data_IF_844326656269
#
_entry.id   IF_844326656269
#
_cell.length_a   1.000
_cell.length_b   1.000
_cell.length_c   1.000
_cell.angle_alpha   90.00
_cell.angle_beta   90.00
_cell.angle_gamma   90.00
#
_symmetry.space_group_name_H-M   'P 1'
#
loop_
_entity.id
_entity.type
_entity.pdbx_description
1 polymer ?
#
# COMPACT_ATOMS: atom_id res chain seq x y z
N UNK A 1 18.47 -13.01 -17.80
CA UNK A 1 17.50 -13.11 -17.20
C UNK A 1 17.89 -13.98 -15.80
N UNK A 2 18.14 -13.50 -14.77
CA UNK A 2 18.05 -14.34 -13.73
C UNK A 2 17.34 -14.17 -12.50
N UNK A 3 16.45 -14.02 -12.14
CA UNK A 3 15.39 -13.55 -11.16
C UNK A 3 16.35 -13.38 -9.94
N UNK A 4 16.60 -12.01 -9.55
CA UNK A 4 16.86 -11.26 -8.68
C UNK A 4 16.72 -11.51 -7.24
N UNK A 5 17.03 -12.76 -7.12
CA UNK A 5 16.94 -13.33 -5.41
C UNK A 5 18.35 -12.90 -4.93
N UNK A 6 18.38 -11.98 -4.16
CA UNK A 6 19.47 -11.21 -3.39
C UNK A 6 20.04 -12.43 -2.22
N UNK A 7 21.51 -13.11 -2.67
CA UNK A 7 21.89 -14.23 -2.03
C UNK A 7 22.40 -13.64 -0.21
N UNK A 8 21.71 -13.96 0.51
CA UNK A 8 22.00 -13.85 1.58
C UNK A 8 23.35 -13.85 2.23
N UNK A 9 24.38 -13.23 2.43
CA UNK A 9 25.79 -13.64 2.50
C UNK A 9 25.85 -14.08 4.37
N UNK A 10 26.31 -15.37 4.38
CA UNK A 10 26.38 -15.93 5.61
C UNK A 10 27.19 -14.80 6.25
N UNK A 11 27.41 -14.67 7.74
CA UNK A 11 27.87 -13.44 8.79
C UNK A 11 29.28 -13.36 8.51
N UNK A 12 29.52 -14.91 8.29
CA UNK A 12 31.06 -15.28 8.40
C UNK A 12 31.94 -14.81 7.10
N UNK A 13 31.17 -14.01 5.95
CA UNK A 13 31.61 -13.65 4.73
C UNK A 13 31.16 -12.11 4.88
N UNK A 14 31.02 -11.56 5.84
CA UNK A 14 30.64 -9.76 5.86
C UNK A 14 32.04 -9.23 5.52
N UNK A 15 31.70 -8.12 4.75
CA UNK A 15 32.86 -7.24 4.58
C UNK A 15 32.54 -5.98 5.71
N UNK A 16 33.02 -4.93 5.56
CA UNK A 16 33.10 -3.82 6.01
C UNK A 16 31.55 -2.61 5.68
N UNK A 17 31.43 -3.00 4.64
CA UNK A 17 30.27 -2.31 4.03
C UNK A 17 28.99 -3.07 4.72
N UNK A 18 29.06 -4.57 4.33
CA UNK A 18 27.52 -5.31 5.36
C UNK A 18 27.72 -5.07 6.34
N UNK A 19 28.67 -4.93 7.28
CA UNK A 19 28.06 -4.12 8.86
C UNK A 19 27.73 -2.90 8.99
N UNK A 20 28.35 -2.11 8.21
CA UNK A 20 27.48 -1.23 8.14
C UNK A 20 26.25 -0.59 7.68
N UNK A 21 25.63 -1.61 7.02
CA UNK A 21 24.45 -1.35 6.73
C UNK A 21 23.71 -2.42 7.40
N UNK A 22 24.55 -3.16 8.22
CA UNK A 22 23.37 -3.87 9.26
C UNK A 22 23.21 -2.81 10.63
N UNK A 23 24.05 -2.17 10.71
CA UNK A 23 23.94 -1.28 11.71
C UNK A 23 23.31 -0.09 11.79
N UNK A 24 23.12 0.54 9.94
CA UNK A 24 22.12 1.55 10.02
C UNK A 24 20.87 0.85 10.29
N UNK A 25 20.67 -0.20 9.24
CA UNK A 25 18.85 -0.96 9.47
C UNK A 25 18.60 -1.23 10.98
N UNK A 26 19.48 -1.51 11.98
CA UNK A 26 19.36 -1.57 13.40
C UNK A 26 18.93 -0.33 14.13
N UNK A 27 19.45 1.32 13.62
CA UNK A 27 19.14 2.00 13.76
C UNK A 27 17.97 2.57 13.39
N UNK A 28 17.54 2.16 12.14
CA UNK A 28 16.14 2.98 11.94
C UNK A 28 14.83 1.95 12.02
N UNK A 29 15.35 0.75 12.31
CA UNK A 29 13.94 -0.23 13.21
C UNK A 29 14.34 0.43 14.53
N UNK A 30 15.24 0.70 15.73
CA UNK A 30 14.86 1.06 16.39
C UNK A 30 14.41 2.60 16.88
N UNK A 31 14.98 3.27 15.45
CA UNK A 31 13.52 4.64 15.22
C UNK A 31 12.63 4.75 15.01
N UNK A 32 12.20 3.42 14.24
CA UNK A 32 10.58 2.96 14.02
C UNK A 32 9.73 2.19 15.13
N UNK A 33 10.40 1.80 15.54
CA UNK A 33 9.63 0.74 17.06
C UNK A 33 9.38 2.30 18.38
N UNK A 34 10.51 3.32 18.39
CA UNK A 34 10.29 4.16 19.31
C UNK A 34 8.92 5.42 19.01
N UNK A 35 8.90 5.45 17.69
CA UNK A 35 7.93 6.08 16.87
C UNK A 35 6.48 5.54 17.09
N UNK A 36 6.18 4.10 17.05
CA UNK A 36 5.05 3.57 17.04
C UNK A 36 4.36 3.09 17.83
N UNK A 37 2.80 3.34 18.11
CA UNK A 37 2.24 3.20 19.17
C UNK A 37 2.03 1.53 19.87
N UNK A 38 1.96 1.15 20.68
CA UNK A 38 1.72 -0.06 20.80
C UNK A 38 0.88 -1.14 19.90
N UNK A 39 -0.37 -0.66 19.69
CA UNK A 39 -0.78 -1.50 18.81
C UNK A 39 -0.19 -1.47 17.01
N UNK A 40 0.69 -0.38 16.36
CA UNK A 40 1.26 -0.44 15.43
C UNK A 40 2.65 -1.05 15.67
N UNK A 41 3.31 -1.12 16.70
CA UNK A 41 4.89 -1.81 17.31
C UNK A 41 4.01 -3.69 16.91
N UNK A 42 3.45 -3.82 17.64
CA UNK A 42 2.95 -5.36 18.13
C UNK A 42 2.74 -5.99 16.04
N UNK A 43 1.85 -5.25 15.48
CA UNK A 43 2.28 -5.53 13.79
C UNK A 43 3.41 -6.02 13.42
N UNK A 44 4.59 -5.13 13.32
CA UNK A 44 5.49 -5.23 12.61
C UNK A 44 7.09 -5.36 13.92
N UNK A 45 6.45 -6.04 14.78
CA UNK A 45 7.77 -6.51 15.86
C UNK A 45 8.60 -7.11 15.71
N UNK A 46 8.08 -8.69 14.72
CA UNK A 46 8.75 -9.78 13.86
C UNK A 46 9.17 -9.35 12.55
N UNK A 47 9.08 -8.15 12.01
CA UNK A 47 10.10 -7.76 10.88
C UNK A 47 11.67 -7.98 11.00
N UNK A 48 12.58 -8.35 10.24
CA UNK A 48 13.91 -8.53 9.90
C UNK A 48 14.54 -7.21 9.97
N UNK A 49 14.15 -6.12 8.86
CA UNK A 49 14.34 -5.22 8.60
C UNK A 49 13.67 -4.17 8.49
N UNK A 50 13.96 -3.10 7.73
CA UNK A 50 13.58 -1.24 7.79
C UNK A 50 12.04 -1.78 6.71
N UNK A 51 12.36 -2.03 5.76
CA UNK A 51 12.01 -2.09 4.58
C UNK A 51 10.85 -3.07 5.08
N UNK A 52 10.82 -3.81 5.34
CA UNK A 52 9.27 -4.76 6.08
C UNK A 52 8.39 -4.13 7.31
N UNK A 53 9.15 -3.73 8.21
CA UNK A 53 8.70 -2.48 9.26
C UNK A 53 7.73 -1.41 7.95
N UNK A 54 8.46 -0.79 7.20
CA UNK A 54 8.01 0.10 6.47
C UNK A 54 6.94 -0.52 5.42
N UNK A 55 6.88 -1.19 4.44
CA UNK A 55 6.42 -2.20 3.41
C UNK A 55 4.57 -2.40 4.34
N UNK A 56 4.75 -3.02 5.57
CA UNK A 56 3.68 -3.31 6.17
C UNK A 56 3.07 -1.93 6.63
N UNK A 57 3.84 -0.89 7.36
CA UNK A 57 3.03 0.28 7.73
C UNK A 57 2.43 0.65 6.80
N UNK A 58 3.13 0.97 5.68
CA UNK A 58 2.76 1.43 4.03
C UNK A 58 1.22 0.74 3.82
N UNK A 59 1.44 -0.65 3.64
CA UNK A 59 -0.15 -1.61 3.37
C UNK A 59 -1.32 -1.16 4.52
N UNK A 60 -0.58 -0.93 5.53
CA UNK A 60 -1.77 -1.07 6.72
C UNK A 60 -2.20 0.86 6.57
N UNK A 61 -1.94 1.05 6.22
CA UNK A 61 -2.30 3.05 6.25
C UNK A 61 -2.97 2.83 4.29
N UNK A 62 -1.97 2.54 3.65
CA UNK A 62 -2.82 2.95 2.34
C UNK A 62 -3.75 1.90 1.86
N UNK A 63 -3.42 0.30 1.91
CA UNK A 63 -4.61 -0.62 1.86
C UNK A 63 -3.05 -0.87 0.61
N UNK A 64 -3.53 -2.46 0.18
CA UNK A 64 -3.20 -3.09 -0.92
C UNK A 64 -4.08 -2.51 -2.21
N UNK A 65 -3.21 -2.88 -3.40
CA UNK A 65 -3.27 -2.97 -4.82
C UNK A 65 -4.67 -3.74 -4.88
N UNK A 66 -4.68 -5.05 -4.46
CA UNK A 66 -5.43 -6.29 -4.48
C UNK A 66 -6.68 -5.31 -3.63
N UNK A 67 -6.65 -4.92 -2.40
CA UNK A 67 -7.72 -4.63 -1.95
C UNK A 67 -8.72 -3.88 -3.08
N UNK A 68 -7.91 -2.75 -3.04
CA UNK A 68 -7.91 -1.23 -4.16
C UNK A 68 -8.93 -2.35 -5.45
N UNK A 69 -8.26 -3.31 -6.43
CA UNK A 69 -9.40 -3.69 -7.14
C UNK A 69 -10.36 -4.75 -6.80
N UNK A 70 -10.30 -5.38 -5.85
CA UNK A 70 -11.22 -6.02 -4.97
C UNK A 70 -12.82 -5.17 -5.25
N UNK A 71 -12.21 -3.79 -4.54
CA UNK A 71 -13.35 -2.85 -4.56
C UNK A 71 -13.85 -2.63 -5.70
N UNK A 72 -13.17 -2.31 -6.81
CA UNK A 72 -13.59 -1.92 -8.34
C UNK A 72 -13.91 -3.04 -8.76
N UNK A 73 -13.50 -4.08 -8.59
CA UNK A 73 -14.79 -5.13 -9.21
C UNK A 73 -16.25 -5.38 -8.60
N UNK A 74 -16.34 -5.17 -7.17
CA UNK A 74 -17.11 -5.49 -6.90
C UNK A 74 -18.12 -4.04 -7.13
N UNK A 75 -17.65 -2.75 -6.93
CA UNK A 75 -18.33 -1.67 -7.79
C UNK A 75 -19.09 -1.93 -9.26
N UNK A 76 -17.88 -2.41 -9.89
CA UNK A 76 -18.17 -2.51 -10.97
C UNK A 76 -19.49 -3.49 -11.38
N UNK A 77 -19.20 -4.90 -10.87
CA UNK A 77 -20.70 -5.31 -10.62
C UNK A 77 -22.08 -5.19 -10.41
N UNK A 78 -21.95 -4.03 -9.37
CA UNK A 78 -23.13 -3.67 -8.78
C UNK A 78 -23.84 -2.31 -9.71
N UNK A 79 -22.59 -1.56 -10.69
CA UNK A 79 -23.28 -0.70 -11.32
C UNK A 79 -23.88 -1.79 -12.91
N UNK A 80 -23.07 -3.05 -13.02
CA UNK A 80 -23.84 -4.19 -14.36
C UNK A 80 -25.35 -4.79 -13.73
N UNK A 81 -25.27 -4.79 -12.26
CA UNK A 81 -26.58 -5.21 -12.12
C UNK A 81 -27.80 -4.34 -11.18
N UNK A 82 -27.37 -3.00 -11.62
CA UNK A 82 -28.57 -1.90 -11.02
C UNK A 82 -29.44 -2.15 -12.08
N UNK A 83 -30.33 -2.00 -11.36
CA UNK A 83 -31.72 -1.60 -11.91
C UNK A 83 -32.93 -1.23 -10.88
N UNK A 84 -33.90 -0.90 -11.62
CA UNK A 84 -34.75 0.23 -10.74
C UNK A 84 -35.66 -0.97 -10.31
N UNK A 85 -36.07 -0.92 -9.05
CA UNK A 85 -37.16 -1.33 -8.18
C UNK A 85 -38.32 -0.68 -8.14
N UNK A 86 -39.46 -1.62 -8.59
CA UNK A 86 -41.10 -1.17 -8.08
C UNK A 86 -41.66 -0.61 -7.61
N UNK A 87 -40.89 -0.64 -5.64
CA UNK A 87 -40.96 0.48 -4.88
C UNK A 87 -40.35 1.27 -4.92
N UNK A 88 -38.95 1.71 -5.36
CA UNK A 88 -38.43 2.84 -5.53
C UNK A 88 -38.29 3.70 -6.43
N UNK A 89 -38.19 5.18 -5.96
CA UNK A 89 -38.40 6.46 -6.61
C UNK A 89 -37.41 6.52 -7.52
N UNK A 90 -37.56 7.15 -8.36
CA UNK A 90 -36.49 7.72 -9.85
C UNK A 90 -35.28 8.07 -8.86
N UNK A 91 -34.98 9.15 -8.15
CA UNK A 91 -34.57 10.20 -7.65
C UNK A 91 -33.62 8.58 -6.13
N UNK A 92 -34.19 7.85 -5.73
CA UNK A 92 -33.27 6.98 -4.88
C UNK A 92 -32.47 6.18 -5.79
N UNK A 93 -32.86 5.54 -6.81
CA UNK A 93 -32.00 5.14 -8.04
C UNK A 93 -31.02 6.28 -8.64
N UNK A 94 -31.47 7.42 -9.05
CA UNK A 94 -30.03 7.94 -8.84
C UNK A 94 -29.29 8.05 -8.01
N UNK A 95 -29.62 8.37 -6.90
CA UNK A 95 -28.90 8.63 -5.84
C UNK A 95 -27.20 7.38 -6.20
N UNK A 96 -28.57 5.71 -5.67
CA UNK A 96 -27.76 4.83 -6.10
C UNK A 96 -26.21 4.96 -6.97
N UNK A 97 -26.88 5.18 -8.25
CA UNK A 97 -26.03 5.31 -9.53
C UNK A 97 -24.98 5.97 -9.25
N UNK A 98 -25.37 7.44 -8.57
CA UNK A 98 -24.21 8.48 -8.20
C UNK A 98 -23.28 7.94 -7.36
N UNK A 99 -23.51 7.32 -6.45
CA UNK A 99 -22.64 6.47 -5.28
C UNK A 99 -21.94 5.76 -6.31
N UNK A 100 -22.40 4.80 -6.92
CA UNK A 100 -21.18 3.64 -7.07
C UNK A 100 -20.19 4.24 -8.06
N UNK A 101 -20.81 5.18 -9.08
CA UNK A 101 -20.05 5.94 -10.04
C UNK A 101 -18.77 6.75 -9.06
N UNK A 102 -19.16 7.42 -7.76
CA UNK A 102 -18.25 8.12 -7.62
C UNK A 102 -17.64 7.45 -6.76
N UNK A 103 -17.48 5.83 -6.53
CA UNK A 103 -16.47 4.79 -5.50
C UNK A 103 -15.89 4.60 -6.89
N UNK A 104 -16.38 4.59 -8.16
CA UNK A 104 -15.27 4.13 -9.05
C UNK A 104 -13.93 5.34 -9.46
N UNK A 105 -14.85 6.61 -9.47
CA UNK A 105 -13.95 7.67 -9.60
C UNK A 105 -12.70 7.38 -8.94
N UNK A 106 -13.54 7.40 -7.04
CA UNK A 106 -12.41 7.79 -6.00
C UNK A 106 -11.21 6.57 -6.25
N UNK A 107 -11.77 5.51 -6.54
CA UNK A 107 -10.74 4.61 -6.72
C UNK A 107 -9.84 4.74 -7.99
N UNK A 108 -10.12 5.16 -8.90
CA UNK A 108 -9.29 5.65 -10.06
C UNK A 108 -8.70 6.70 -9.77
N UNK A 109 -8.60 7.34 -9.40
CA UNK A 109 -7.65 8.43 -9.05
C UNK A 109 -6.21 8.02 -9.00
N UNK A 110 -5.83 8.22 -9.79
CA UNK A 110 -3.64 8.36 -10.32
C UNK A 110 -3.30 9.33 -9.13
N UNK A 111 -2.04 8.72 -8.41
CA UNK A 111 -1.58 9.05 -8.24
C UNK A 111 -0.22 9.67 -8.73
N UNK A 112 -0.63 11.10 -9.50
CA UNK A 112 0.79 12.06 -9.96
C UNK A 112 1.34 12.90 -8.90
N UNK A 113 2.51 12.70 -8.34
CA UNK A 113 2.89 13.75 -7.71
C UNK A 113 4.69 12.80 -8.04
N UNK A 114 4.84 13.31 -8.79
CA UNK A 114 6.28 13.25 -9.14
C UNK A 114 7.14 14.92 -8.80
N UNK A 115 7.38 14.99 -7.61
CA UNK A 115 8.17 16.30 -7.42
C UNK A 115 9.52 15.55 -8.25
N UNK A 116 10.43 16.09 -9.04
CA UNK A 116 11.20 16.11 -10.21
C UNK A 116 11.66 16.57 -11.48
N UNK A 117 10.89 17.89 -11.56
CA UNK A 117 11.31 18.71 -12.72
C UNK A 117 13.11 18.19 -12.86
N UNK A 118 13.39 17.91 -14.00
CA UNK A 118 15.09 17.51 -14.34
C UNK A 118 15.63 18.96 -14.56
N UNK A 119 16.94 19.16 -13.67
CA UNK A 119 17.97 20.41 -13.80
C UNK A 119 18.52 20.34 -15.24
N UNK A 120 18.65 21.38 -15.90
CA UNK A 120 19.72 21.75 -16.93
C UNK A 120 19.68 21.11 -18.52
N UNK A 121 19.42 22.03 -18.72
CA UNK A 121 20.33 22.57 -20.14
C UNK A 121 19.82 23.91 -20.69
#
# INVERSE_FOLDING_TARGET
MVDGKEVIKLESEWDVNDMKMAQLNAKEMHTFFCALRPCEYNRVSLCENVKEIWDKLAVTYKGTNQVKETKISILTHDYELIKMKSDETISEMSNCFTDIINGLKALRKTFKCGYGKENSQ
#
